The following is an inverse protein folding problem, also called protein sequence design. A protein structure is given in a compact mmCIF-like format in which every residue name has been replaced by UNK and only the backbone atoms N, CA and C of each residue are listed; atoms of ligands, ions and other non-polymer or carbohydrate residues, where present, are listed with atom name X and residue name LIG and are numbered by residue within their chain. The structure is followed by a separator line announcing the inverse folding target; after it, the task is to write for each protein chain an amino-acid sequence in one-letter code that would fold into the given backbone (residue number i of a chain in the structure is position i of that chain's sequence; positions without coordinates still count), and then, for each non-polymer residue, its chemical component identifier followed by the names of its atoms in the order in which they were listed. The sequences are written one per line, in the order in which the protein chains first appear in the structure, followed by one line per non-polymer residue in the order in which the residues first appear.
data_IF_281978164492
#
_entry.id   IF_281978164492
#
_cell.length_a   1.000
_cell.length_b   1.000
_cell.length_c   1.000
_cell.angle_alpha   90.00
_cell.angle_beta   90.00
_cell.angle_gamma   90.00
#
_symmetry.space_group_name_H-M   'P 1'
#
loop_
_entity.id
_entity.type
_entity.pdbx_description
1 polymer ?
#
# COMPACT_ATOMS: atom_id res chain seq x y z
N UNK A 1 39.24 -65.40 18.91
CA UNK A 1 40.24 -65.53 18.26
C UNK A 1 40.73 -64.28 18.45
N UNK A 2 41.47 -63.33 19.55
CA UNK A 2 42.79 -63.25 19.72
C UNK A 2 43.59 -62.97 18.41
N UNK A 3 44.35 -61.92 18.40
CA UNK A 3 45.12 -61.35 18.81
C UNK A 3 45.94 -59.59 18.44
N UNK A 4 45.39 -58.93 19.51
CA UNK A 4 46.87 -57.90 20.01
C UNK A 4 47.33 -57.10 19.02
N UNK A 5 47.57 -56.10 19.53
CA UNK A 5 48.36 -54.98 20.16
C UNK A 5 49.44 -54.55 19.12
N UNK A 6 50.18 -53.51 18.97
CA UNK A 6 51.06 -52.54 19.23
C UNK A 6 51.05 -51.30 19.66
N UNK A 7 51.57 -50.87 20.59
CA UNK A 7 52.50 -49.45 21.03
C UNK A 7 53.75 -49.31 20.39
N UNK A 8 53.70 -47.90 19.67
CA UNK A 8 55.09 -47.55 19.97
C UNK A 8 55.09 -45.71 20.34
N UNK A 9 55.46 -45.82 21.43
CA UNK A 9 56.02 -44.22 21.95
C UNK A 9 56.83 -43.70 20.87
N UNK A 10 57.32 -42.59 20.65
CA UNK A 10 58.36 -42.02 20.67
C UNK A 10 58.33 -40.40 21.01
N UNK A 11 59.30 -40.46 22.32
CA UNK A 11 60.09 -39.20 22.56
C UNK A 11 60.74 -38.60 22.06
N UNK A 12 61.07 -36.95 22.64
CA UNK A 12 62.22 -36.35 21.98
C UNK A 12 62.03 -35.44 21.05
N UNK A 13 62.33 -33.78 20.91
CA UNK A 13 62.91 -33.01 22.16
C UNK A 13 62.63 -31.73 21.89
N UNK A 14 62.71 -31.26 22.93
CA UNK A 14 61.96 -29.22 23.09
C UNK A 14 63.44 -28.91 22.53
N UNK A 15 63.63 -27.77 21.30
CA UNK A 15 64.67 -26.47 21.03
C UNK A 15 63.51 -25.54 21.50
N UNK A 16 64.46 -24.52 22.48
CA UNK A 16 63.66 -23.41 22.74
C UNK A 16 64.71 -22.03 21.73
N UNK A 17 64.01 -21.35 21.16
CA UNK A 17 64.82 -20.49 20.50
C UNK A 17 64.55 -19.26 21.06
N UNK A 18 65.23 -18.45 21.55
CA UNK A 18 64.82 -17.19 22.09
C UNK A 18 65.09 -16.43 20.83
N UNK A 19 63.82 -15.24 20.07
CA UNK A 19 63.96 -14.53 19.17
C UNK A 19 63.61 -13.09 19.94
N UNK A 20 64.78 -12.23 20.58
CA UNK A 20 63.85 -10.91 20.90
C UNK A 20 62.85 -10.43 19.40
N UNK A 21 62.05 -10.38 19.65
CA UNK A 21 61.20 -9.65 18.78
C UNK A 21 60.71 -8.13 19.31
N UNK A 22 61.38 -7.12 18.42
CA UNK A 22 60.97 -5.38 18.48
C UNK A 22 59.63 -5.60 18.80
N UNK A 23 59.00 -4.40 19.74
CA UNK A 23 57.58 -3.80 19.62
C UNK A 23 57.45 -2.98 18.68
N UNK A 24 57.04 -2.92 17.97
CA UNK A 24 56.61 -2.44 16.82
C UNK A 24 54.63 -1.36 17.25
N UNK A 25 54.92 -0.70 17.85
CA UNK A 25 53.57 0.17 18.31
C UNK A 25 53.17 0.94 16.98
N UNK A 26 52.31 0.27 16.75
CA UNK A 26 51.25 0.63 15.11
C UNK A 26 50.10 1.46 15.98
N UNK A 27 51.24 3.20 16.05
CA UNK A 27 49.73 3.98 15.90
C UNK A 27 48.78 4.01 15.20
N UNK A 28 47.61 3.19 15.37
CA UNK A 28 46.19 3.23 14.44
C UNK A 28 45.84 4.79 14.97
N UNK A 29 46.05 5.60 13.83
CA UNK A 29 45.63 6.91 13.04
C UNK A 29 43.95 6.67 12.83
N UNK A 30 43.35 6.59 14.64
CA UNK A 30 41.99 6.47 14.16
C UNK A 30 41.64 7.86 13.30
N UNK A 31 41.23 7.74 11.83
CA UNK A 31 40.51 8.48 10.87
C UNK A 31 39.33 9.23 11.61
N UNK A 32 39.21 10.62 11.18
CA UNK A 32 37.65 11.03 11.86
C UNK A 32 36.82 10.33 11.42
N UNK A 33 35.58 9.71 12.33
CA UNK A 33 34.64 9.17 11.30
C UNK A 33 34.28 10.65 10.94
N UNK A 34 33.40 10.27 9.20
CA UNK A 34 33.07 10.41 7.78
C UNK A 34 31.81 11.13 9.08
N UNK A 35 31.78 12.72 9.05
CA UNK A 35 30.71 13.28 9.51
C UNK A 35 29.51 12.73 8.50
N UNK A 36 28.60 11.86 8.27
CA UNK A 36 27.77 11.78 7.44
C UNK A 36 26.91 13.31 7.14
N UNK A 37 26.42 13.15 5.77
CA UNK A 37 26.12 14.53 5.51
C UNK A 37 24.75 14.09 6.19
N UNK A 38 24.38 15.26 7.44
CA UNK A 38 23.02 15.61 7.80
C UNK A 38 21.94 15.55 7.13
N UNK A 39 21.39 14.70 6.63
CA UNK A 39 20.38 14.97 5.47
C UNK A 39 19.53 16.08 6.13
N UNK A 40 19.42 17.05 4.80
CA UNK A 40 18.81 18.45 5.14
C UNK A 40 17.02 17.84 5.05
N UNK A 41 16.63 17.87 6.03
CA UNK A 41 15.00 17.22 6.34
C UNK A 41 14.52 18.61 5.23
N UNK A 42 14.27 18.27 4.32
CA UNK A 42 13.38 19.38 3.43
C UNK A 42 11.98 19.19 3.89
N UNK A 43 11.51 20.36 4.34
CA UNK A 43 9.92 20.66 4.76
C UNK A 43 9.06 20.36 3.96
N UNK A 44 8.39 19.93 3.43
CA UNK A 44 7.55 19.77 2.46
C UNK A 44 6.30 20.54 2.61
N UNK A 45 5.01 20.74 1.24
CA UNK A 45 4.57 22.29 2.02
C UNK A 45 3.21 21.49 1.76
N UNK A 46 2.27 21.52 2.64
CA UNK A 46 0.58 21.07 2.24
C UNK A 46 -0.25 22.30 1.97
N UNK A 47 -0.66 22.74 0.78
CA UNK A 47 -2.05 22.91 0.26
C UNK A 47 -3.17 22.31 0.38
N UNK A 48 -4.04 22.51 0.71
CA UNK A 48 -5.45 22.07 0.72
C UNK A 48 -5.78 22.88 -0.74
N UNK A 49 -6.42 21.34 -2.15
CA UNK A 49 -6.81 21.95 -3.44
C UNK A 49 -8.54 21.50 -3.66
N UNK A 50 -9.01 21.32 -2.64
CA UNK A 50 -10.46 20.42 -2.78
C UNK A 50 -11.09 20.27 -1.17
N UNK A 51 -12.19 20.63 -1.39
CA UNK A 51 -12.85 20.16 -0.15
C UNK A 51 -14.07 19.74 -0.26
N UNK A 52 -14.15 18.90 0.39
CA UNK A 52 -15.96 17.97 0.12
C UNK A 52 -17.23 18.77 0.80
N UNK A 53 -17.10 19.90 1.04
CA UNK A 53 -18.14 20.49 1.41
C UNK A 53 -18.52 21.20 0.51
N UNK A 54 -17.43 21.75 -0.07
CA UNK A 54 -18.01 22.55 -1.83
C UNK A 54 -18.06 21.69 -2.98
N UNK A 55 -18.62 20.18 -2.58
CA UNK A 55 -19.26 19.21 -4.00
C UNK A 55 -19.89 18.77 -3.04
N UNK A 56 -21.31 18.57 -3.75
CA UNK A 56 -22.57 17.85 -3.38
C UNK A 56 -23.31 17.04 -4.33
N UNK A 57 -23.93 15.77 -4.00
CA UNK A 57 -24.29 14.61 -4.45
C UNK A 57 -25.78 14.77 -4.15
N UNK A 58 -26.49 13.85 -4.83
CA UNK A 58 -27.56 13.53 -4.50
C UNK A 58 -27.94 12.31 -4.49
N UNK A 59 -28.92 11.95 -3.80
CA UNK A 59 -29.25 10.54 -3.41
C UNK A 59 -30.95 9.96 -2.80
N UNK A 60 -31.15 8.84 -2.73
CA UNK A 60 -32.71 8.45 -2.46
C UNK A 60 -32.28 7.60 -1.39
N UNK A 61 -32.82 7.94 0.26
CA UNK A 61 -32.11 7.07 0.96
C UNK A 61 -33.00 5.44 1.07
N UNK A 62 -31.85 4.86 1.64
CA UNK A 62 -32.25 3.04 0.83
C UNK A 62 -32.60 3.14 -0.18
N UNK A 63 -32.44 3.87 -1.38
CA UNK A 63 -32.70 4.08 -2.67
C UNK A 63 -34.01 4.03 -3.47
N UNK A 64 -34.60 4.81 -2.61
CA UNK A 64 -36.41 4.82 -2.31
C UNK A 64 -36.74 6.66 -2.20
N UNK A 65 -37.46 6.77 -2.24
CA UNK A 65 -38.08 8.21 -1.62
C UNK A 65 -38.19 9.19 -2.67
N UNK A 66 -37.83 10.42 -1.85
CA UNK A 66 -37.02 11.81 -2.08
C UNK A 66 -35.66 11.67 -2.01
N UNK A 67 -35.32 12.73 -3.17
CA UNK A 67 -34.25 13.36 -3.72
C UNK A 67 -33.71 13.97 -2.27
N UNK A 68 -32.45 13.73 -1.94
CA UNK A 68 -31.63 14.74 -0.49
C UNK A 68 -30.43 14.87 -1.37
N UNK A 69 -29.57 16.15 -1.01
CA UNK A 69 -28.78 16.38 -1.37
C UNK A 69 -27.70 17.05 -0.11
N UNK A 70 -26.52 15.93 -0.19
CA UNK A 70 -25.09 16.25 1.18
C UNK A 70 -23.96 16.65 0.13
N UNK A 71 -23.07 16.85 0.97
CA UNK A 71 -21.58 17.49 0.82
C UNK A 71 -20.65 15.93 0.32
N UNK A 72 -19.81 16.23 0.37
CA UNK A 72 -19.05 14.96 -0.09
C UNK A 72 -17.54 14.95 1.40
N UNK A 73 -17.95 13.50 1.59
CA UNK A 73 -17.16 13.27 2.90
C UNK A 73 -16.52 11.92 2.75
N UNK A 74 -15.56 11.71 3.67
CA UNK A 74 -14.92 10.86 3.21
C UNK A 74 -13.99 9.96 2.11
N UNK A 75 -13.19 11.36 1.45
CA UNK A 75 -11.92 11.00 0.33
C UNK A 75 -11.12 10.08 0.50
N UNK A 76 -11.11 8.69 0.12
CA UNK A 76 -10.28 7.82 0.00
C UNK A 76 -8.89 7.35 -0.62
N UNK A 77 -9.32 6.72 -1.81
CA UNK A 77 -8.09 6.60 -3.16
C UNK A 77 -8.27 7.67 -4.29
N UNK A 78 -7.03 7.32 -4.56
CA UNK A 78 -6.44 9.07 -5.37
C UNK A 78 -5.89 8.61 -6.71
N UNK A 79 -6.32 8.20 -7.57
CA UNK A 79 -5.61 8.27 -8.76
C UNK A 79 -5.84 9.09 -10.09
N UNK A 80 -4.97 9.25 -10.97
CA UNK A 80 -4.30 9.98 -12.18
C UNK A 80 -4.62 9.70 -13.51
N UNK A 81 -5.45 10.41 -13.88
CA UNK A 81 -5.12 10.02 -15.91
C UNK A 81 -5.03 11.24 -16.77
N UNK A 82 -4.45 11.72 -18.06
CA UNK A 82 -4.60 12.75 -18.96
C UNK A 82 -4.38 13.83 -18.12
N UNK A 83 -3.37 13.98 -17.22
CA UNK A 83 -3.17 14.88 -16.49
C UNK A 83 -4.71 15.64 -15.11
N UNK A 84 -5.15 14.73 -14.93
CA UNK A 84 -6.69 14.67 -14.01
C UNK A 84 -6.69 13.57 -13.02
N UNK A 85 -7.04 14.09 -11.51
CA UNK A 85 -7.39 13.28 -10.70
C UNK A 85 -8.43 13.03 -10.63
N UNK A 86 -8.87 11.64 -10.09
CA UNK A 86 -10.26 11.06 -9.86
C UNK A 86 -9.88 10.24 -8.21
N UNK A 87 -10.99 10.46 -7.67
CA UNK A 87 -10.88 10.27 -6.08
C UNK A 87 -12.05 9.94 -5.54
N UNK A 88 -12.19 9.08 -4.63
CA UNK A 88 -13.17 8.43 -4.48
C UNK A 88 -13.52 8.89 -2.57
N UNK A 89 -14.87 9.60 -2.82
CA UNK A 89 -15.55 9.90 -1.37
C UNK A 89 -16.48 8.51 -1.07
N UNK A 90 -16.22 8.46 0.19
CA UNK A 90 -16.98 7.25 0.90
C UNK A 90 -18.65 7.53 1.12
N UNK A 91 -18.32 8.82 1.45
CA UNK A 91 -19.79 9.26 1.96
C UNK A 91 -20.54 9.00 3.15
N UNK A 92 -19.74 8.36 3.70
CA UNK A 92 -20.49 7.39 5.13
C UNK A 92 -20.91 5.93 4.90
N UNK A 93 -20.63 6.01 3.58
CA UNK A 93 -21.40 4.23 3.42
C UNK A 93 -20.47 3.39 4.18
N UNK A 94 -20.85 1.76 4.21
CA UNK A 94 -20.53 1.38 5.80
C UNK A 94 -19.49 0.00 4.72
N UNK A 95 -18.60 -0.31 4.94
CA UNK A 95 -17.45 -0.85 4.21
C UNK A 95 -17.90 -2.83 3.82
N UNK A 96 -19.33 -3.11 4.03
CA UNK A 96 -19.71 -4.17 3.40
C UNK A 96 -21.11 -3.79 2.55
N UNK A 97 -21.02 -2.42 1.76
CA UNK A 97 -22.00 -1.46 1.51
C UNK A 97 -23.41 -1.02 1.94
N UNK A 98 -23.09 -1.13 3.75
CA UNK A 98 -24.67 -0.65 3.89
C UNK A 98 -24.50 0.67 4.01
N UNK A 99 -25.50 1.19 3.76
CA UNK A 99 -26.04 2.60 4.26
C UNK A 99 -25.74 3.40 5.20
N UNK A 100 -25.25 4.80 4.64
CA UNK A 100 -24.80 5.78 5.80
C UNK A 100 -26.23 5.85 6.86
N UNK A 101 -25.81 6.87 7.97
CA UNK A 101 -27.08 7.12 9.11
C UNK A 101 -28.05 8.16 8.13
N UNK A 102 -28.10 8.52 7.00
CA UNK A 102 -29.16 8.91 6.47
C UNK A 102 -29.79 8.44 5.41
N UNK A 103 -29.38 7.05 5.28
CA UNK A 103 -29.62 5.97 4.36
C UNK A 103 -29.05 6.67 2.56
N UNK A 104 -28.04 7.38 2.57
CA UNK A 104 -27.08 6.96 1.38
C UNK A 104 -26.54 5.82 0.43
N UNK A 105 -26.32 5.17 -0.16
CA UNK A 105 -26.32 3.99 -0.40
C UNK A 105 -24.82 4.12 -1.73
N UNK A 106 -24.26 5.24 -1.76
CA UNK A 106 -23.94 5.77 -3.30
C UNK A 106 -22.11 6.40 -2.75
N UNK A 107 -20.60 5.84 -2.71
CA UNK A 107 -20.23 6.55 -2.65
C UNK A 107 -19.78 7.81 -4.32
N UNK A 108 -19.14 8.38 -3.92
CA UNK A 108 -19.34 10.00 -5.20
C UNK A 108 -17.55 9.54 -6.01
N UNK A 109 -17.02 9.19 -6.90
CA UNK A 109 -16.02 9.28 -7.48
C UNK A 109 -15.79 11.13 -8.18
N UNK A 110 -15.02 11.06 -7.89
CA UNK A 110 -14.75 12.94 -8.59
C UNK A 110 -14.13 13.13 -9.81
N UNK A 111 -13.55 13.69 -10.70
CA UNK A 111 -12.64 14.00 -11.45
C UNK A 111 -12.35 15.60 -11.44
N UNK A 112 -10.99 15.62 -10.95
CA UNK A 112 -10.58 17.05 -10.61
C UNK A 112 -9.66 17.37 -11.61
N UNK A 113 -9.45 18.39 -11.94
CA UNK A 113 -8.07 19.21 -12.41
C UNK A 113 -7.29 19.28 -11.66
N UNK A 114 -5.67 19.32 -11.52
CA UNK A 114 -4.80 18.91 -10.78
C UNK A 114 -4.47 20.42 -9.76
N UNK A 115 -5.19 21.17 -10.11
CA UNK A 115 -5.47 22.41 -9.23
C UNK A 115 -6.28 22.20 -8.21
N UNK A 116 -7.91 21.34 -7.84
CA UNK A 116 -8.66 20.90 -7.29
C UNK A 116 -10.08 21.40 -7.70
N UNK A 117 -9.63 22.03 -9.08
CA UNK A 117 -11.90 21.94 -9.56
C UNK A 117 -12.30 20.66 -10.46
N UNK A 118 -13.06 20.63 -9.48
CA UNK A 118 -14.37 19.82 -10.08
C UNK A 118 -14.48 20.22 -11.67
N UNK A 119 -14.18 18.81 -12.24
CA UNK A 119 -14.82 18.64 -13.83
C UNK A 119 -16.14 17.46 -14.30
N UNK A 120 -16.12 16.69 -13.30
CA UNK A 120 -17.36 15.59 -13.05
C UNK A 120 -17.32 14.56 -12.23
N UNK A 121 -18.58 14.41 -11.71
CA UNK A 121 -18.93 13.39 -10.74
C UNK A 121 -19.37 12.28 -11.06
N UNK A 122 -19.57 11.01 -10.56
CA UNK A 122 -20.27 10.13 -10.78
C UNK A 122 -21.07 9.43 -9.47
N UNK A 123 -21.82 8.91 -9.00
CA UNK A 123 -22.53 7.98 -7.87
C UNK A 123 -22.35 6.81 -8.50
N UNK A 124 -21.51 5.99 -7.79
CA UNK A 124 -21.21 4.45 -7.45
C UNK A 124 -21.83 3.87 -6.57
N UNK A 125 -22.87 2.96 -6.79
CA UNK A 125 -23.01 2.37 -5.23
C UNK A 125 -22.27 1.25 -4.53
N UNK A 126 -22.29 1.71 -3.25
CA UNK A 126 -21.58 0.91 -2.63
C UNK A 126 -20.49 2.00 -1.73
N UNK A 127 -19.61 1.24 -0.76
CA UNK A 127 -18.51 1.82 -0.22
C UNK A 127 -17.13 1.55 -1.47
N UNK A 128 -16.47 3.01 -2.14
CA UNK A 128 -15.69 2.99 -2.55
C UNK A 128 -14.31 2.75 -2.54
N UNK A 129 -13.39 1.99 -2.62
CA UNK A 129 -11.86 2.18 -1.73
C UNK A 129 -11.35 1.98 -2.74
N UNK A 130 -10.88 1.01 -3.91
CA UNK A 130 -9.77 0.93 -4.40
C UNK A 130 -10.12 2.13 -5.81
N UNK A 131 -9.14 3.31 -6.25
CA UNK A 131 -9.68 3.62 -7.16
C UNK A 131 -8.64 3.84 -8.29
N UNK A 132 -8.39 3.20 -9.34
CA UNK A 132 -7.20 3.55 -10.55
C UNK A 132 -7.34 3.86 -11.54
N UNK A 133 -6.93 4.32 -12.23
CA UNK A 133 -6.52 4.68 -13.67
C UNK A 133 -5.84 3.28 -14.42
N UNK A 134 -6.51 3.42 -15.50
CA UNK A 134 -5.52 2.23 -16.65
C UNK A 134 -5.75 3.37 -17.83
N UNK A 135 -4.22 3.69 -18.03
CA UNK A 135 -3.67 4.47 -19.40
C UNK A 135 -3.84 3.65 -20.65
N UNK A 136 -3.91 2.27 -20.33
CA UNK A 136 -4.08 1.64 -22.01
C UNK A 136 -5.47 1.67 -22.37
N UNK A 137 -6.45 1.69 -21.25
CA UNK A 137 -7.78 1.56 -22.12
C UNK A 137 -8.61 2.79 -21.52
N UNK A 138 -8.38 3.95 -21.18
CA UNK A 138 -8.37 5.44 -20.92
C UNK A 138 -9.88 5.08 -19.63
N UNK A 139 -9.72 4.24 -19.21
CA UNK A 139 -10.98 4.22 -17.72
C UNK A 139 -10.03 4.12 -16.30
N UNK A 140 -10.98 4.65 -15.51
CA UNK A 140 -10.97 4.33 -14.30
C UNK A 140 -11.52 3.14 -13.85
N UNK A 141 -10.95 2.53 -13.05
CA UNK A 141 -11.23 1.37 -12.78
C UNK A 141 -11.59 1.72 -11.03
N UNK A 142 -12.72 1.24 -10.30
CA UNK A 142 -13.56 1.31 -8.75
C UNK A 142 -13.85 -0.05 -8.21
N UNK A 143 -13.37 -0.13 -7.09
CA UNK A 143 -13.62 -1.21 -6.38
C UNK A 143 -14.82 -0.72 -5.52
N UNK A 144 -15.71 -1.46 -4.80
CA UNK A 144 -16.66 -0.98 -3.73
C UNK A 144 -16.66 -2.12 -2.70
N UNK A 145 -17.12 -2.01 -1.73
CA UNK A 145 -16.78 -2.78 -0.15
C UNK A 145 -15.99 -3.85 -0.12
N UNK A 146 -14.97 -3.23 0.29
CA UNK A 146 -13.83 -3.79 0.76
C UNK A 146 -14.21 -4.83 1.95
N UNK A 147 -15.14 -4.84 2.88
CA UNK A 147 -15.39 -6.22 3.75
C UNK A 147 -16.10 -7.35 3.18
N UNK A 148 -17.30 -6.87 2.58
CA UNK A 148 -18.12 -8.17 2.05
C UNK A 148 -18.68 -7.51 0.40
N UNK A 149 -19.57 -8.44 0.32
CA UNK A 149 -20.59 -8.01 -1.28
C UNK A 149 -19.80 -7.64 -2.29
N UNK A 150 -18.26 -7.47 -2.35
CA UNK A 150 -17.55 -6.43 -3.36
C UNK A 150 -18.21 -6.62 -4.73
N UNK A 151 -17.97 -5.80 -5.48
CA UNK A 151 -18.00 -5.00 -6.83
C UNK A 151 -17.17 -4.39 -8.02
N UNK A 152 -17.01 -3.95 -9.14
CA UNK A 152 -16.06 -3.44 -9.39
C UNK A 152 -16.91 -2.36 -10.93
N UNK A 153 -16.17 -0.77 -11.14
CA UNK A 153 -17.02 -0.27 -11.72
C UNK A 153 -15.85 0.03 -12.63
N UNK A 154 -16.59 0.51 -14.01
CA UNK A 154 -14.75 1.12 -14.74
C UNK A 154 -16.04 2.60 -15.12
N UNK A 155 -15.00 3.48 -15.21
CA UNK A 155 -15.43 5.21 -16.06
C UNK A 155 -14.72 5.33 -16.75
N UNK A 156 -15.76 5.40 -17.98
CA UNK A 156 -14.88 5.86 -19.71
C UNK A 156 -14.37 7.45 -19.20
N UNK A 157 -13.26 7.48 -19.13
CA UNK A 157 -12.25 9.39 -18.96
C UNK A 157 -12.57 9.94 -20.11
N UNK A 158 -12.91 9.70 -21.12
CA UNK A 158 -13.32 9.91 -22.66
C UNK A 158 -14.39 10.57 -22.47
N UNK A 159 -15.67 9.51 -22.48
CA UNK A 159 -17.32 9.55 -22.42
C UNK A 159 -18.19 10.28 -21.56
N UNK A 160 -17.37 9.62 -20.13
CA UNK A 160 -18.01 9.72 -18.59
C UNK A 160 -19.15 8.25 -18.05
N UNK A 161 -18.95 7.40 -19.01
CA UNK A 161 -19.83 6.47 -19.05
C UNK A 161 -18.92 5.26 -18.08
N UNK A 162 -19.84 5.02 -16.81
CA UNK A 162 -20.30 4.01 -15.66
C UNK A 162 -20.70 3.06 -16.88
N UNK A 163 -19.78 1.94 -15.96
CA UNK A 163 -19.98 0.18 -15.87
C UNK A 163 -20.05 -0.48 -15.00
N UNK A 164 -20.90 -1.27 -14.28
CA UNK A 164 -21.16 -2.21 -13.66
C UNK A 164 -20.26 -3.21 -13.76
N UNK A 165 -19.74 -3.90 -13.23
CA UNK A 165 -18.94 -5.12 -13.69
C UNK A 165 -19.67 -6.55 -12.28
N UNK A 166 -20.32 -7.79 -11.87
CA UNK A 166 -19.98 -8.71 -11.10
C UNK A 166 -18.81 -9.04 -11.22
N UNK A 167 -18.46 -9.91 -10.23
CA UNK A 167 -17.42 -10.78 -10.39
C UNK A 167 -18.14 -12.62 -10.84
N UNK A 168 -17.22 -12.90 -11.45
CA UNK A 168 -17.60 -14.19 -12.26
C UNK A 168 -18.03 -15.75 -10.97
N UNK A 169 -17.51 -15.23 -9.67
CA UNK A 169 -17.88 -16.70 -8.60
C UNK A 169 -17.51 -15.72 -7.46
N UNK A 170 -18.46 -15.98 -6.17
CA UNK A 170 -18.45 -15.26 -4.94
C UNK A 170 -17.08 -15.65 -4.82
N UNK A 171 -16.68 -15.06 -4.10
CA UNK A 171 -15.31 -14.21 -3.55
C UNK A 171 -15.22 -14.87 -2.42
N UNK A 172 -13.84 -15.52 -1.34
CA UNK A 172 -13.61 -16.10 -0.20
C UNK A 172 -14.10 -14.89 0.57
N UNK A 173 -14.30 -15.05 1.98
CA UNK A 173 -14.61 -14.64 3.26
C UNK A 173 -15.75 -13.11 3.18
N UNK A 174 -16.61 -13.67 2.54
CA UNK A 174 -17.72 -12.34 2.49
C UNK A 174 -17.41 -11.57 1.23
N UNK A 175 -16.30 -11.49 0.31
CA UNK A 175 -16.17 -10.87 -1.04
C UNK A 175 -15.87 -9.89 -0.63
N UNK A 176 -14.73 -9.24 -0.06
CA UNK A 176 -14.10 -7.95 -0.03
C UNK A 176 -12.77 -7.95 -1.53
N UNK A 177 -12.94 -6.48 -1.78
CA UNK A 177 -12.04 -6.49 -2.52
C UNK A 177 -11.59 -4.43 -2.19
N UNK A 178 -10.30 -4.43 -2.79
CA UNK A 178 -9.61 -2.70 -2.37
C UNK A 178 -8.69 -2.58 -3.13
N UNK A 179 -7.40 -1.72 -2.99
CA UNK A 179 -7.17 -1.39 -3.98
C UNK A 179 -6.50 -1.85 -5.25
N UNK A 180 -6.06 -1.13 -6.28
CA UNK A 180 -6.33 -1.82 -7.56
C UNK A 180 -5.01 -0.99 -7.66
N UNK A 181 -4.16 -2.06 -9.02
CA UNK A 181 -2.76 -1.84 -9.76
C UNK A 181 -2.61 -1.77 -10.98
N UNK A 182 -2.48 -1.79 -11.92
CA UNK A 182 -2.10 -1.81 -13.43
C UNK A 182 -0.49 -2.57 -13.54
N UNK A 183 -0.51 -4.05 -13.59
CA UNK A 183 0.42 -4.40 -12.89
C UNK A 183 0.71 -5.48 -14.71
N UNK A 184 1.70 -4.87 -15.87
CA UNK A 184 1.85 -5.22 -16.90
C UNK A 184 0.79 -5.42 -17.60
N UNK A 185 0.07 -4.40 -17.70
CA UNK A 185 -1.14 -4.47 -18.26
C UNK A 185 -2.19 -5.55 -17.48
N UNK A 186 -1.90 -6.26 -16.48
CA UNK A 186 -3.32 -6.69 -15.80
C UNK A 186 -3.56 -5.97 -14.63
N UNK A 187 -4.66 -5.99 -14.57
CA UNK A 187 -5.61 -5.67 -12.86
C UNK A 187 -5.15 -5.95 -12.07
N UNK A 188 -4.45 -5.51 -10.89
CA UNK A 188 -4.56 -6.75 -9.66
C UNK A 188 -5.35 -5.79 -8.71
N UNK A 189 -5.90 -7.07 -7.53
CA UNK A 189 -6.72 -6.57 -6.68
C UNK A 189 -6.88 -6.90 -5.76
N UNK A 190 -6.69 -6.18 -4.68
CA UNK A 190 -6.55 -6.54 -3.08
C UNK A 190 -7.59 -7.20 -2.69
N UNK A 191 -7.67 -8.29 -1.94
CA UNK A 191 -8.51 -9.31 -1.49
C UNK A 191 -8.60 -8.88 -0.04
N UNK A 192 -9.42 -7.80 0.39
CA UNK A 192 -9.89 -7.10 1.51
C UNK A 192 -9.87 -8.19 2.65
N UNK A 193 -9.76 -8.07 3.64
CA UNK A 193 -10.26 -9.17 4.56
C UNK A 193 -10.24 -10.64 4.21
N UNK A 194 -9.17 -11.54 3.72
CA UNK A 194 -8.91 -12.76 3.51
C UNK A 194 -9.69 -13.73 4.57
N UNK A 195 -9.80 -13.56 5.65
CA UNK A 195 -10.49 -14.33 6.51
C UNK A 195 -9.43 -15.32 7.16
N UNK A 196 -8.40 -15.39 6.55
CA UNK A 196 -7.21 -16.84 7.14
C UNK A 196 -6.37 -16.51 7.58
N UNK A 197 -5.78 -16.73 8.69
CA UNK A 197 -4.46 -16.75 9.28
C UNK A 197 -3.43 -17.71 9.52
N UNK A 198 -3.16 -17.91 8.21
CA UNK A 198 -2.25 -19.33 7.94
C UNK A 198 -2.53 -20.55 8.60
N UNK A 199 -3.55 -20.60 8.95
CA UNK A 199 -4.31 -21.69 10.24
C UNK A 199 -4.84 -22.94 8.93
N UNK A 200 -5.17 -22.49 8.31
CA UNK A 200 -5.50 -23.46 7.26
C UNK A 200 -5.07 -23.83 6.30
N UNK A 201 -5.06 -25.28 5.95
CA UNK A 201 -4.32 -25.93 5.00
C UNK A 201 -4.25 -25.69 3.15
N UNK A 202 -5.26 -24.48 3.51
CA UNK A 202 -5.24 -23.80 1.46
C UNK A 202 -5.75 -22.43 2.37
N UNK A 203 -4.57 -21.36 1.92
CA UNK A 203 -4.94 -19.65 2.00
C UNK A 203 -6.01 -19.89 0.76
N UNK A 204 -6.43 -18.39 1.13
CA UNK A 204 -7.34 -17.72 0.33
C UNK A 204 -6.34 -16.56 -0.40
N UNK A 205 -7.00 -15.92 -1.45
CA UNK A 205 -5.93 -15.06 -2.88
C UNK A 205 -5.66 -14.04 -1.47
N UNK A 206 -4.45 -13.58 -1.51
CA UNK A 206 -4.37 -11.72 -1.20
C UNK A 206 -4.56 -11.12 -2.34
N UNK A 207 -4.33 -11.53 -3.11
CA UNK A 207 -5.07 -10.65 -4.22
C UNK A 207 -5.31 -11.50 -5.56
N UNK A 208 -6.24 -10.72 -6.36
CA UNK A 208 -6.64 -10.85 -7.06
C UNK A 208 -6.07 -10.41 -8.79
N UNK A 209 -6.07 -11.43 -9.38
CA UNK A 209 -5.88 -10.89 -11.28
C UNK A 209 -7.01 -11.16 -11.50
N UNK A 210 -7.55 -9.87 -12.62
CA UNK A 210 -9.08 -9.85 -12.82
C UNK A 210 -8.80 -9.40 -14.37
N UNK A 211 -9.73 -9.84 -15.44
CA UNK A 211 -10.23 -9.55 -16.50
C UNK A 211 -11.64 -9.18 -16.68
N UNK A 212 -11.76 -8.01 -17.69
CA UNK A 212 -13.25 -7.35 -17.55
C UNK A 212 -13.31 -7.74 -18.98
N UNK A 213 -14.85 -8.59 -19.21
CA UNK A 213 -15.79 -8.50 -19.92
C UNK A 213 -16.45 -7.27 -20.16
N UNK A 214 -16.46 -6.92 -21.41
CA UNK A 214 -17.48 -5.80 -21.84
C UNK A 214 -19.15 -5.89 -21.86
N UNK A 215 -18.98 -7.18 -22.22
CA UNK A 215 -19.87 -7.76 -22.88
C UNK A 215 -20.89 -8.02 -22.11
N UNK A 216 -20.65 -9.19 -21.38
CA UNK A 216 -21.70 -10.06 -20.47
C UNK A 216 -21.14 -9.06 -18.85
N UNK A 217 -20.65 -8.18 -18.67
CA UNK A 217 -20.40 -7.32 -18.11
C UNK A 217 -19.98 -8.13 -16.31
N UNK A 218 -19.20 -9.25 -16.48
CA UNK A 218 -18.34 -10.14 -15.53
C UNK A 218 -16.83 -10.16 -15.35
N UNK A 219 -16.48 -9.32 -14.36
CA UNK A 219 -15.25 -9.42 -13.98
C UNK A 219 -14.78 -10.84 -13.90
N UNK A 220 -14.16 -11.57 -14.42
CA UNK A 220 -13.16 -12.80 -14.44
C UNK A 220 -12.15 -12.75 -13.26
N UNK A 221 -12.13 -13.65 -11.95
CA UNK A 221 -10.93 -13.24 -11.09
C UNK A 221 -9.97 -15.17 -11.09
N UNK A 222 -8.62 -14.74 -10.87
CA UNK A 222 -7.56 -15.35 -10.65
C UNK A 222 -7.10 -15.33 -9.50
N UNK A 223 -6.77 -15.85 -8.21
CA UNK A 223 -5.36 -15.75 -7.49
C UNK A 223 -4.33 -15.04 -8.00
N UNK A 224 -3.27 -14.33 -7.38
CA UNK A 224 -2.05 -13.90 -7.95
C UNK A 224 -1.04 -14.98 -6.81
N UNK A 225 -1.70 -14.51 -5.60
CA UNK A 225 -0.80 -15.49 -4.46
C UNK A 225 -2.31 -15.70 -2.94
N UNK A 226 -1.74 -16.61 -2.19
CA UNK A 226 -2.57 -16.56 -1.22
C UNK A 226 -2.10 -15.77 0.03
N UNK A 227 -2.75 -15.59 0.81
CA UNK A 227 -2.80 -14.99 2.40
C UNK A 227 -1.10 -15.82 3.00
N UNK A 228 -1.38 -17.29 3.17
CA UNK A 228 -0.24 -18.43 3.65
C UNK A 228 0.56 -18.51 2.90
N UNK A 229 0.63 -17.39 1.45
CA UNK A 229 2.15 -17.68 0.74
C UNK A 229 3.15 -17.57 1.36
N UNK A 230 4.29 -18.53 1.17
CA UNK A 230 5.79 -18.49 1.44
C UNK A 230 6.18 -17.08 0.60
N UNK A 231 7.06 -16.22 1.62
CA UNK A 231 7.69 -15.30 1.25
C UNK A 231 9.38 -15.59 1.71
N UNK A 232 10.23 -14.41 1.28
CA UNK A 232 11.50 -14.40 1.92
C UNK A 232 11.60 -12.85 2.85
N UNK A 233 11.73 -13.20 3.98
CA UNK A 233 11.93 -11.86 4.99
C UNK A 233 13.05 -11.31 4.54
N UNK A 234 12.43 -9.73 4.74
CA UNK A 234 13.92 -9.04 4.36
C UNK A 234 14.36 -8.63 5.16
N UNK A 235 13.63 -8.78 6.33
CA UNK A 235 14.00 -7.76 7.93
C UNK A 235 13.58 -8.48 9.18
N UNK A 236 13.89 -8.03 10.43
CA UNK A 236 13.19 -9.00 11.32
C UNK A 236 14.30 -10.25 11.81
N UNK A 237 13.55 -11.20 12.79
CA UNK A 237 14.49 -11.88 13.37
C UNK A 237 14.51 -13.19 12.56
N UNK A 238 13.73 -13.46 11.36
CA UNK A 238 13.96 -14.36 10.45
C UNK A 238 14.37 -13.59 9.30
N UNK A 239 14.94 -12.03 8.67
CA UNK A 239 15.84 -12.29 7.72
C UNK A 239 16.65 -13.24 6.65
N UNK A 240 16.00 -12.60 5.64
CA UNK A 240 16.83 -13.78 4.17
C UNK A 240 16.77 -15.19 4.78
N UNK A 241 15.40 -15.75 5.21
CA UNK A 241 14.47 -16.93 5.70
C UNK A 241 13.10 -16.69 4.76
N UNK A 242 12.73 -18.13 4.74
CA UNK A 242 11.13 -18.23 3.91
C UNK A 242 10.84 -18.02 5.66
N UNK A 243 9.57 -17.39 5.31
CA UNK A 243 8.39 -17.48 5.67
C UNK A 243 7.32 -18.09 5.65
N UNK A 244 5.72 -18.19 6.41
CA UNK A 244 4.75 -18.34 5.79
C UNK A 244 4.17 -17.56 6.31
N UNK A 245 3.52 -16.24 5.17
CA UNK A 245 2.35 -14.74 5.77
C UNK A 245 1.51 -15.52 6.52
N UNK A 246 0.73 -14.87 6.62
CA UNK A 246 -0.43 -14.99 7.84
C UNK A 246 -1.13 -13.69 7.45
N UNK A 247 -1.51 -13.26 6.26
CA UNK A 247 -2.18 -11.82 6.25
C UNK A 247 -3.77 -11.36 6.29
N UNK A 248 -3.85 -10.81 6.69
CA UNK A 248 -5.75 -10.29 7.50
C UNK A 248 -5.91 -8.92 7.32
N UNK A 249 -5.47 -8.53 6.22
CA UNK A 249 -6.15 -7.67 5.81
C UNK A 249 -5.34 -7.05 4.91
N UNK A 250 -5.18 -7.48 3.68
CA UNK A 250 -4.94 -6.86 2.16
C UNK A 250 -5.38 -6.03 2.19
N UNK A 251 -4.41 -4.97 1.72
CA UNK A 251 -5.55 -3.26 1.74
C UNK A 251 -4.77 -2.80 0.41
N UNK A 252 -3.84 -1.44 0.19
CA UNK A 252 -3.42 -1.10 -0.85
C UNK A 252 -2.66 -1.52 -1.57
N UNK A 253 -2.06 -1.69 -2.95
CA UNK A 253 -1.41 -2.05 -3.40
C UNK A 253 -1.08 -1.05 -4.50
N UNK A 254 0.83 -0.95 -5.39
CA UNK A 254 1.72 -0.28 -6.00
C UNK A 254 2.15 -0.87 -6.67
N UNK A 255 2.75 -0.66 -7.97
CA UNK A 255 3.53 -0.85 -8.57
C UNK A 255 4.95 -0.03 -8.36
N UNK A 256 5.93 -0.55 -7.67
CA UNK A 256 7.35 -0.52 -7.86
C UNK A 256 8.44 0.32 -8.47
N UNK A 257 7.81 1.94 -8.53
CA UNK A 257 8.82 2.13 -9.76
C UNK A 257 10.06 2.02 -9.45
N UNK A 258 11.03 2.04 -10.72
CA UNK A 258 12.08 1.12 -11.13
C UNK A 258 13.19 1.98 -10.75
N UNK A 259 13.01 3.31 -9.90
CA UNK A 259 13.92 4.71 -9.54
C UNK A 259 13.96 4.24 -8.09
N UNK A 260 12.93 3.01 -7.62
CA UNK A 260 13.05 2.62 -6.35
C UNK A 260 14.55 1.91 -6.09
N UNK A 261 15.63 2.10 -4.83
CA UNK A 261 16.43 1.70 -5.06
C UNK A 261 15.95 -0.30 -4.27
N UNK A 262 15.20 -0.16 -3.95
CA UNK A 262 14.74 -1.99 -3.78
C UNK A 262 13.73 -2.14 -4.39
N UNK A 263 13.44 -3.38 -4.92
CA UNK A 263 12.01 -3.69 -5.33
C UNK A 263 11.13 -3.43 -6.56
N UNK A 264 11.93 -1.89 -7.27
CA UNK A 264 11.92 -1.76 -8.18
C UNK A 264 11.49 -2.63 -9.19
N UNK A 265 10.77 -2.12 -9.86
CA UNK A 265 9.74 -2.74 -10.54
C UNK A 265 9.15 -4.36 -10.46
N UNK A 266 8.67 -4.49 -9.44
CA UNK A 266 7.76 -5.55 -8.42
C UNK A 266 6.59 -4.72 -8.16
N UNK A 267 5.50 -5.59 -8.07
CA UNK A 267 4.03 -4.90 -7.71
C UNK A 267 4.08 -5.31 -6.07
N UNK A 268 3.43 -4.92 -5.31
CA UNK A 268 3.65 -4.19 -3.57
C UNK A 268 2.39 -4.53 -3.56
N UNK A 269 2.08 -5.44 -1.89
CA UNK A 269 0.90 -5.50 -1.46
C UNK A 269 1.08 -5.07 0.01
N UNK A 270 0.20 -4.16 0.50
CA UNK A 270 0.17 -3.63 2.14
C UNK A 270 -0.79 -4.74 2.61
N UNK A 271 -0.37 -5.28 3.62
CA UNK A 271 -1.22 -6.07 4.88
C UNK A 271 -0.90 -4.56 5.70
N UNK A 272 -2.31 -4.00 6.04
CA UNK A 272 -2.70 -3.19 6.62
C UNK A 272 -2.57 -3.42 8.28
N UNK A 273 -3.36 -4.39 8.81
CA UNK A 273 -3.35 -4.93 9.90
C UNK A 273 -2.41 -5.79 10.46
N UNK A 274 -1.14 -6.09 9.36
CA UNK A 274 -0.57 -7.10 9.76
C UNK A 274 0.66 -6.36 9.92
N UNK A 275 1.21 -4.95 9.49
CA UNK A 275 2.30 -3.88 9.43
C UNK A 275 3.30 -4.47 8.30
N UNK A 276 2.89 -5.32 7.29
CA UNK A 276 3.68 -5.73 6.22
C UNK A 276 3.79 -5.44 4.80
N UNK A 277 4.42 -5.12 3.90
CA UNK A 277 4.82 -5.19 2.21
C UNK A 277 5.53 -6.08 2.27
N UNK A 278 4.10 -6.66 1.32
CA UNK A 278 5.13 -7.99 0.16
C UNK A 278 5.09 -7.71 -1.00
N UNK A 279 6.15 -7.98 -1.12
CA UNK A 279 6.75 -7.66 -2.82
C UNK A 279 6.92 -8.86 -3.62
N UNK A 280 6.13 -8.74 -4.71
CA UNK A 280 5.85 -9.92 -5.83
C UNK A 280 6.98 -9.44 -6.93
N UNK A 281 8.00 -10.19 -7.22
CA UNK A 281 8.95 -9.93 -8.17
C UNK A 281 8.43 -10.88 -9.18
N UNK A 282 8.73 -9.83 -11.02
CA UNK A 282 8.06 -10.44 -11.30
C UNK A 282 8.81 -11.57 -12.17
N UNK A 283 8.24 -12.73 -12.76
CA UNK A 283 8.74 -13.91 -13.17
C UNK A 283 8.46 -14.09 -14.53
N UNK A 284 9.40 -14.68 -15.17
CA UNK A 284 9.75 -14.92 -16.44
C UNK A 284 8.78 -16.29 -16.56
N UNK A 285 7.93 -15.82 -17.86
CA UNK A 285 6.95 -17.14 -17.71
C UNK A 285 6.85 -18.85 -17.40
N UNK A 286 6.07 -18.68 -16.47
CA UNK A 286 5.72 -20.41 -16.12
C UNK A 286 6.37 -20.43 -14.16
N UNK A 287 7.34 -19.41 -13.54
CA UNK A 287 7.53 -19.50 -12.63
C UNK A 287 6.30 -18.80 -11.46
N UNK A 288 6.59 -20.17 -10.07
CA UNK A 288 6.24 -19.44 -9.07
C UNK A 288 6.14 -17.94 -8.33
N UNK A 289 4.91 -17.36 -7.84
CA UNK A 289 5.88 -16.07 -7.24
C UNK A 289 7.01 -15.97 -6.13
N UNK A 290 7.95 -15.15 -6.48
CA UNK A 290 9.31 -15.18 -5.52
C UNK A 290 8.73 -14.06 -4.71
N UNK A 291 8.07 -14.20 -3.33
CA UNK A 291 7.41 -13.41 -2.26
C UNK A 291 8.47 -12.91 -1.55
N UNK A 292 8.76 -11.49 -1.44
CA UNK A 292 9.30 -10.84 -0.14
C UNK A 292 8.71 -10.27 0.85
N UNK A 293 8.70 -10.05 1.65
CA UNK A 293 8.09 -9.86 2.96
C UNK A 293 8.83 -8.65 3.95
N UNK A 294 8.51 -7.06 4.09
CA UNK A 294 9.01 -6.07 4.71
C UNK A 294 8.59 -6.09 6.22
N UNK A 295 8.23 -6.41 7.20
CA UNK A 295 7.94 -5.90 8.80
C UNK A 295 8.01 -4.33 8.52
N UNK A 296 7.35 -3.59 8.41
CA UNK A 296 7.34 -2.46 8.88
C UNK A 296 6.84 -1.85 10.37
N UNK A 297 7.07 -0.85 10.72
CA UNK A 297 7.10 -0.02 12.68
C UNK A 297 5.57 -0.01 12.65
N UNK A 298 4.84 0.38 11.92
CA UNK A 298 3.12 0.94 11.81
C UNK A 298 2.02 0.38 10.87
N UNK A 299 1.15 0.47 11.18
CA UNK A 299 0.63 -0.28 9.42
C UNK A 299 0.28 1.37 8.81
N UNK A 300 0.35 1.18 7.52
CA UNK A 300 -0.24 2.33 6.59
C UNK A 300 -1.02 2.32 5.43
N UNK A 301 -1.85 2.98 5.11
CA UNK A 301 -2.91 2.86 4.51
C UNK A 301 -2.53 2.70 3.21
N UNK A 302 -1.50 3.76 2.45
CA UNK A 302 -1.48 3.85 0.75
C UNK A 302 0.28 4.55 1.11
N UNK A 303 0.49 3.88 -0.65
CA UNK A 303 2.54 4.04 -0.56
C UNK A 303 2.62 4.45 -1.69
N UNK A 304 3.34 5.56 -2.28
CA UNK A 304 3.40 6.17 -3.61
C UNK A 304 4.82 7.08 -3.53
N UNK A 305 5.77 6.53 -4.44
CA UNK A 305 7.35 7.07 -4.54
C UNK A 305 7.52 8.36 -5.46
N UNK A 306 8.30 8.92 -5.37
CA UNK A 306 9.22 10.04 -5.72
C UNK A 306 10.01 9.68 -6.63
N UNK A 307 9.06 9.85 -7.83
CA UNK A 307 9.34 9.38 -9.50
C UNK A 307 10.23 10.54 -9.88
N UNK A 308 10.90 11.68 -9.59
CA UNK A 308 11.10 12.69 -10.07
C UNK A 308 11.44 13.85 -8.50
N UNK A 309 12.63 14.82 -8.80
CA UNK A 309 12.75 15.62 -7.48
C UNK A 309 11.87 16.70 -7.78
N UNK A 310 11.14 17.00 -8.74
CA UNK A 310 9.74 17.53 -9.04
C UNK A 310 8.89 17.25 -9.23
N UNK A 311 7.84 17.36 -8.23
CA UNK A 311 6.38 16.82 -8.43
C UNK A 311 5.79 17.55 -7.13
N UNK A 312 3.99 16.30 -7.13
CA UNK A 312 3.59 17.26 -5.74
C UNK A 312 3.54 14.96 -5.58
N UNK A 313 3.00 15.19 -4.32
CA UNK A 313 1.96 13.95 -3.86
C UNK A 313 0.96 14.71 -4.01
N UNK A 314 -0.56 13.94 -4.28
CA UNK A 314 -1.70 14.62 -4.09
C UNK A 314 -2.54 13.53 -3.22
N UNK A 315 -2.64 13.84 -1.92
CA UNK A 315 -3.12 12.97 -0.76
C UNK A 315 -4.53 13.05 -0.60
N UNK A 316 -5.42 12.57 -0.03
CA UNK A 316 -6.85 12.63 0.44
C UNK A 316 -6.43 12.70 2.05
N UNK A 317 -7.34 13.63 2.41
CA UNK A 317 -7.26 13.28 4.01
C UNK A 317 -9.10 13.16 4.37
N UNK A 318 -9.31 11.97 4.81
CA UNK A 318 -10.72 11.67 5.22
C UNK A 318 -11.60 12.75 6.72
N UNK A 319 -10.42 12.73 7.18
CA UNK A 319 -10.71 13.26 8.57
C UNK A 319 -11.19 14.70 8.34
N UNK A 320 -10.87 16.07 7.39
CA UNK A 320 -10.49 16.88 7.11
C UNK A 320 -11.68 16.94 6.00
N UNK A 321 -12.12 15.77 5.14
CA UNK A 321 -12.74 16.05 3.69
C UNK A 321 -11.93 17.12 2.87
N UNK A 322 -10.83 16.36 2.62
CA UNK A 322 -9.94 17.71 2.21
C UNK A 322 -9.28 16.64 0.53
N UNK A 323 -8.69 17.19 -0.57
CA UNK A 323 -7.80 16.59 -1.29
C UNK A 323 -6.75 17.39 -1.00
N UNK A 324 -5.60 17.23 -0.80
CA UNK A 324 -4.38 17.88 -0.19
C UNK A 324 -3.17 17.64 -1.84
N UNK A 325 -2.20 18.90 -1.53
CA UNK A 325 -0.94 18.88 -2.56
C UNK A 325 -0.28 19.18 -1.55
N UNK A 326 0.96 18.06 -1.98
CA UNK A 326 2.34 18.39 -1.16
C UNK A 326 2.97 18.28 -1.97
N UNK A 327 3.69 19.54 -1.71
CA UNK A 327 5.17 20.19 -2.69
C UNK A 327 6.44 20.52 -2.12
N UNK A 328 7.59 20.52 -2.77
CA UNK A 328 9.16 20.55 -2.10
C UNK A 328 9.74 19.66 -2.91
N UNK A 329 11.39 19.38 -2.32
CA UNK A 329 12.06 18.54 -2.62
C UNK A 329 11.87 17.40 -2.63
N UNK A 330 11.40 16.09 -3.11
CA UNK A 330 11.40 14.76 -3.01
C UNK A 330 13.20 14.11 -3.74
N UNK A 331 13.35 13.26 -2.67
CA UNK A 331 14.63 12.30 -3.23
C UNK A 331 13.88 11.06 -4.40
N UNK A 332 14.28 10.99 -5.71
CA UNK A 332 13.84 10.37 -6.44
C UNK A 332 14.34 8.98 -5.25
N UNK A 333 12.99 7.55 -6.00
CA UNK A 333 13.28 6.60 -5.48
C UNK A 333 12.35 6.36 -3.83
N UNK A 334 12.53 7.46 -3.37
CA UNK A 334 11.90 7.24 -2.00
C UNK A 334 10.59 7.24 -1.36
N UNK A 335 9.66 6.29 -1.21
CA UNK A 335 8.74 5.48 -1.04
C UNK A 335 7.77 6.74 0.70
N UNK A 336 6.73 7.23 -0.05
CA UNK A 336 6.52 7.69 0.89
C UNK A 336 4.82 7.05 1.59
N UNK A 337 4.48 7.18 3.01
CA UNK A 337 3.81 6.04 3.15
C UNK A 337 2.37 7.25 4.16
N UNK A 338 1.45 6.66 4.19
CA UNK A 338 0.30 7.24 4.93
C UNK A 338 0.28 6.33 6.26
N UNK A 339 0.30 6.45 7.28
CA UNK A 339 0.92 6.03 8.34
C UNK A 339 -0.60 6.07 9.18
N UNK A 340 -1.23 4.90 9.64
CA UNK A 340 -2.96 4.73 10.12
C UNK A 340 -2.76 4.12 11.42
N UNK A 341 -2.06 4.93 12.95
CA UNK A 341 -1.72 3.97 13.82
C UNK A 341 -2.59 3.24 14.36
N UNK A 342 -4.09 2.95 14.32
CA UNK A 342 -5.26 3.06 14.19
C UNK A 342 -5.62 1.41 13.88
N UNK A 343 -5.04 1.68 12.55
CA UNK A 343 -5.44 0.18 11.68
C UNK A 343 -4.42 -0.79 11.94
N UNK A 344 -3.99 -1.00 13.39
CA UNK A 344 -2.65 -2.28 13.42
C UNK A 344 -3.94 -3.44 14.07
N UNK A 345 -3.09 -4.52 13.68
CA UNK A 345 -3.69 -5.81 14.16
C UNK A 345 -3.61 -5.35 15.83
N UNK A 346 -4.82 -6.01 16.64
CA UNK A 346 -4.97 -5.29 18.04
C UNK A 346 -5.02 -4.22 18.65
N UNK A 347 -4.97 -3.11 17.63
CA UNK A 347 -5.47 -1.80 17.93
C UNK A 347 -6.57 -1.50 19.11
N UNK A 348 -6.66 -0.96 19.92
CA UNK A 348 -7.73 -0.66 20.92
C UNK A 348 -9.22 -0.42 20.14
N UNK A 349 -10.18 -0.54 20.41
CA UNK A 349 -11.41 -0.72 20.10
C UNK A 349 -11.69 1.13 19.86
N UNK A 350 -10.93 2.12 21.14
CA UNK A 350 -10.99 3.22 20.94
C UNK A 350 -10.69 4.30 20.14
N UNK A 351 -9.37 3.08 19.28
CA UNK A 351 -8.68 4.11 18.22
C UNK A 351 -9.58 4.48 16.96
N UNK A 352 -9.50 5.52 16.25
CA UNK A 352 -8.55 6.95 16.50
C UNK A 352 -9.54 7.48 18.00
N UNK A 353 -8.64 7.94 18.86
CA UNK A 353 -9.04 8.55 20.34
C UNK A 353 -7.59 9.59 21.32
N UNK A 354 -8.40 10.26 22.43
CA UNK A 354 -7.81 10.47 23.14
C UNK A 354 -6.10 9.59 23.56
N UNK A 355 -4.98 10.13 23.72
CA UNK A 355 -3.47 9.06 23.22
C UNK A 355 -3.38 8.02 22.01
N UNK A 356 -3.81 8.43 20.98
CA UNK A 356 -3.54 7.57 19.95
C UNK A 356 -2.83 9.18 19.00
N UNK A 357 -1.81 8.85 18.31
CA UNK A 357 -1.65 9.42 16.88
C UNK A 357 -2.62 9.49 15.88
N UNK A 358 -2.58 11.10 15.63
CA UNK A 358 -2.80 10.82 14.36
C UNK A 358 -2.29 10.45 12.92
N UNK A 359 -3.00 9.89 11.87
CA UNK A 359 -2.54 9.71 10.78
C UNK A 359 -1.32 11.07 10.21
N UNK A 360 -0.29 10.24 9.37
CA UNK A 360 1.02 11.20 9.34
C UNK A 360 1.24 10.35 7.71
N UNK A 361 2.30 11.69 7.61
CA UNK A 361 2.91 11.15 6.24
C UNK A 361 4.39 11.04 6.71
N UNK A 362 4.98 9.51 6.44
CA UNK A 362 6.67 9.14 6.84
C UNK A 362 6.74 8.65 5.32
N UNK A 363 8.49 8.03 5.47
CA UNK A 363 9.27 8.03 4.51
C UNK A 363 9.73 6.02 5.53
N UNK A 364 9.24 5.12 4.28
CA UNK A 364 9.50 3.99 4.34
C UNK A 364 11.09 3.74 4.30
N UNK A 365 11.72 3.09 5.16
CA UNK A 365 13.62 2.09 5.08
C UNK A 365 12.99 0.93 4.31
N UNK A 366 13.19 0.54 3.05
CA UNK A 366 12.78 -0.53 2.47
C UNK A 366 13.53 -1.44 2.87
N UNK A 367 14.77 -1.41 3.78
CA UNK A 367 15.77 -2.42 4.16
C UNK A 367 14.95 -2.84 5.61
N UNK A 368 14.94 -1.72 6.55
CA UNK A 368 14.49 -2.25 7.79
C UNK A 368 13.20 -2.21 8.20
N UNK A 369 12.74 -1.63 7.76
CA UNK A 369 10.55 -1.25 7.55
C UNK A 369 10.54 -0.03 8.42
N UNK A 370 11.76 0.64 9.02
CA UNK A 370 11.32 1.89 9.58
C UNK A 370 11.00 3.21 9.02
N UNK A 371 9.69 3.70 9.59
CA UNK A 371 8.76 4.92 9.23
C UNK A 371 9.34 6.24 9.83
N UNK A 372 10.02 6.94 8.93
CA UNK A 372 10.51 8.25 9.68
C UNK A 372 9.42 9.65 9.07
N UNK A 373 8.81 9.96 10.27
CA UNK A 373 7.52 10.87 9.74
C UNK A 373 8.34 12.14 8.72
N UNK A 374 7.59 12.66 8.04
CA UNK A 374 7.46 13.48 7.15
C UNK A 374 7.45 15.38 7.85
N UNK A 375 8.66 16.13 7.60
CA UNK A 375 8.42 17.57 8.54
C UNK A 375 7.52 18.06 7.00
N UNK A 376 6.26 18.58 7.56
CA UNK A 376 5.30 19.29 6.78
C UNK A 376 4.84 20.83 7.41
N UNK A 377 5.17 21.62 6.46
CA UNK A 377 4.19 23.12 6.82
C UNK A 377 3.26 23.35 5.81
N UNK A 378 2.24 24.24 6.26
CA UNK A 378 0.86 24.93 4.88
C UNK A 378 -0.20 24.15 6.33
N UNK A 379 -1.04 23.29 5.51
CA UNK A 379 -2.12 22.91 6.05
C UNK A 379 -2.18 21.63 7.13
N UNK A 380 -2.69 21.77 8.11
CA UNK A 380 -2.80 19.76 8.55
C UNK A 380 -2.88 19.15 7.48
N UNK A 381 -2.49 17.67 7.95
CA UNK A 381 -2.48 16.74 7.00
C UNK A 381 -2.71 15.65 7.50
N UNK A 382 -3.81 14.47 7.54
CA UNK A 382 -4.05 13.40 8.51
C UNK A 382 -4.28 12.66 7.03
N UNK A 383 -2.84 12.09 6.50
CA UNK A 383 -3.18 11.16 4.74
C UNK A 383 -3.76 9.99 5.05
N UNK A 384 -4.68 9.77 3.73
CA UNK A 384 -5.36 8.24 3.65
C UNK A 384 -4.31 7.84 2.47
N UNK A 385 -5.11 7.62 1.05
CA UNK A 385 -4.82 7.80 0.05
C UNK A 385 -3.90 8.69 -1.07
N UNK A 386 -3.09 8.27 -1.78
CA UNK A 386 -1.84 9.55 -2.27
C UNK A 386 -1.68 8.60 -3.49
N UNK A 387 -0.90 9.70 -4.13
CA UNK A 387 -0.21 9.30 -5.34
C UNK A 387 0.82 10.83 -6.01
N UNK A 388 1.59 9.93 -6.59
CA UNK A 388 3.14 11.32 -6.82
C UNK A 388 2.90 11.51 -8.39
N UNK A 389 2.73 12.99 -8.57
CA UNK A 389 2.50 13.64 -9.88
C UNK A 389 4.14 14.24 -9.96
N UNK A 390 4.42 13.93 -10.67
CA UNK A 390 6.04 14.47 -11.75
C UNK A 390 5.44 15.81 -12.35
N UNK A 391 6.08 16.61 -12.03
CA UNK A 391 6.17 17.89 -13.21
C UNK A 391 7.06 18.02 -14.45
#
# INVERSE_FOLDING_TARGET
MNISSNRRTARLAAVAVVSAGALLTTAALALPASAQPQSSHHTLFVRQIAFGADLHHTYQANGKGAWHTETLTQPDDISTLDGRLYVGFQNATGPQGEPSTDGNLDSTIVEFTLYGKEVRQWDVPGHADGVTADPLTGKVIVTVNEDANSSLFTISAATGHLTHYAYNKPLPHKGGTDAISIYHGQILISASAPGTTGTAPKGAPAVYVVSLNPWTKIATVRGLFDDNSTAKAVNGPHAGTNVTLALTDPDSNEVVPHASPKFGGDFMLDSQGDRELIFDQPHSWGGGASLSVLAITRSVDDTSWATSHFGALYITDATADTVDQVTGWFPIGTAYSSVTPCDENGAPATCPGPGFPANYLATVNLTTGALTKVALSGAALQPKGQIFIRF
#
